data_IF_566090962287
#
_entry.id   IF_566090962287
#
_cell.length_a   1.000
_cell.length_b   1.000
_cell.length_c   1.000
_cell.angle_alpha   90.00
_cell.angle_beta   90.00
_cell.angle_gamma   90.00
#
_symmetry.space_group_name_H-M   'P 1'
#
loop_
_entity.id
_entity.type
_entity.pdbx_description
1 polymer ?
#
# COMPACT_ATOMS: atom_id res chain seq x y z
N UNK A 1 46.79 -24.56 14.42
CA UNK A 1 45.67 -23.89 15.52
C UNK A 1 44.19 -24.73 14.87
N UNK A 2 44.03 -25.48 16.10
CA UNK A 2 42.77 -26.84 15.68
C UNK A 2 41.51 -25.88 16.39
N UNK A 3 41.08 -25.45 15.22
CA UNK A 3 39.49 -24.28 15.53
C UNK A 3 38.50 -25.86 16.29
N UNK A 4 38.05 -25.64 17.18
CA UNK A 4 37.34 -26.58 17.95
C UNK A 4 36.01 -26.72 17.01
N UNK A 5 35.55 -27.75 16.22
CA UNK A 5 34.09 -27.85 15.84
C UNK A 5 32.92 -27.58 16.68
N UNK A 6 32.94 -27.23 18.02
CA UNK A 6 32.22 -26.83 18.83
C UNK A 6 31.79 -25.28 18.30
N UNK A 7 32.80 -24.82 18.67
CA UNK A 7 33.08 -23.12 18.05
C UNK A 7 32.54 -22.14 16.90
N UNK A 8 32.64 -23.68 15.65
CA UNK A 8 32.63 -23.42 14.57
C UNK A 8 31.16 -23.45 14.18
N UNK A 9 30.51 -24.28 14.66
CA UNK A 9 28.32 -24.04 14.88
C UNK A 9 27.68 -23.46 15.24
N UNK A 10 28.21 -23.01 16.65
CA UNK A 10 27.83 -21.03 16.94
C UNK A 10 28.14 -20.36 16.41
N UNK A 11 29.32 -20.20 15.76
CA UNK A 11 29.58 -19.25 14.80
C UNK A 11 28.45 -19.24 13.75
N UNK A 12 28.02 -20.69 12.93
CA UNK A 12 27.32 -20.23 11.66
C UNK A 12 25.58 -19.91 12.44
N UNK A 13 25.25 -20.21 13.61
CA UNK A 13 23.92 -20.00 14.39
C UNK A 13 23.78 -18.35 14.14
N UNK A 14 25.31 -18.17 14.98
CA UNK A 14 25.26 -16.81 15.00
C UNK A 14 24.86 -15.81 14.16
N UNK A 15 25.63 -16.73 12.95
CA UNK A 15 25.51 -15.63 11.60
C UNK A 15 24.03 -15.42 10.94
N UNK A 16 24.06 -16.45 11.10
CA UNK A 16 21.83 -17.11 10.39
C UNK A 16 21.40 -16.05 11.20
N UNK A 17 21.46 -15.67 12.57
CA UNK A 17 20.54 -14.71 13.50
C UNK A 17 20.50 -12.95 12.93
N UNK A 18 21.66 -12.84 12.39
CA UNK A 18 21.70 -11.34 11.67
C UNK A 18 20.91 -10.91 10.50
N UNK A 19 20.15 -12.05 9.58
CA UNK A 19 19.72 -11.79 8.41
C UNK A 19 18.19 -11.06 8.83
N UNK A 20 18.14 -9.70 8.54
CA UNK A 20 16.86 -9.00 8.52
C UNK A 20 15.70 -10.43 8.05
N UNK A 21 14.57 -10.17 8.45
CA UNK A 21 13.57 -11.07 7.50
C UNK A 21 12.85 -9.75 7.15
N UNK A 22 12.26 -10.10 6.20
CA UNK A 22 11.25 -8.81 5.68
C UNK A 22 10.18 -8.73 6.33
N UNK A 23 9.92 -7.96 7.24
CA UNK A 23 8.62 -6.99 8.40
C UNK A 23 7.69 -6.51 7.12
N UNK A 24 6.89 -7.31 6.63
CA UNK A 24 5.87 -7.02 6.39
C UNK A 24 4.49 -6.51 7.48
N UNK A 25 4.54 -5.25 7.86
CA UNK A 25 3.53 -5.00 8.61
C UNK A 25 2.07 -5.00 8.46
N UNK A 26 1.70 -5.00 7.06
CA UNK A 26 0.57 -5.11 6.71
C UNK A 26 -0.26 -6.88 6.99
N UNK A 27 -1.60 -6.86 7.54
CA UNK A 27 -2.21 -7.79 7.92
C UNK A 27 -2.63 -8.57 6.25
N UNK A 28 -2.35 -8.12 4.97
CA UNK A 28 -3.22 -8.50 3.55
C UNK A 28 -1.95 -8.31 3.22
N UNK A 29 -1.59 -9.41 2.33
CA UNK A 29 -0.38 -8.68 1.00
C UNK A 29 -1.42 -8.72 -0.10
N UNK A 30 -0.54 -8.61 -1.04
CA UNK A 30 -1.16 -8.14 -2.60
C UNK A 30 -1.55 -9.14 -3.26
N UNK A 31 -0.37 -10.23 -2.84
CA UNK A 31 -0.57 -11.28 -3.59
C UNK A 31 -2.58 -12.02 -3.52
N UNK A 32 -2.63 -12.20 -2.11
CA UNK A 32 -3.59 -12.44 -1.29
C UNK A 32 -5.16 -11.59 -1.49
N UNK A 33 -4.73 -10.20 -2.05
CA UNK A 33 -5.98 -9.39 -2.28
C UNK A 33 -5.95 -9.68 -4.11
N UNK A 34 -4.96 -10.17 -4.44
CA UNK A 34 -5.17 -10.20 -5.99
C UNK A 34 -6.20 -11.65 -6.20
N UNK A 35 -5.47 -13.00 -5.12
CA UNK A 35 -6.31 -13.87 -5.35
C UNK A 35 -7.94 -14.11 -4.91
N UNK A 36 -8.71 -13.07 -3.72
CA UNK A 36 -9.41 -12.76 -3.67
C UNK A 36 -9.99 -11.98 -4.75
N UNK A 37 -9.49 -11.29 -5.57
CA UNK A 37 -10.10 -10.27 -6.00
C UNK A 37 -10.16 -11.27 -8.05
N UNK A 38 -9.63 -12.19 -8.22
CA UNK A 38 -9.87 -13.02 -9.38
C UNK A 38 -10.33 -14.70 -9.05
N UNK A 39 -11.04 -14.55 -7.38
CA UNK A 39 -11.75 -15.43 -7.65
C UNK A 39 -12.65 -16.52 -8.65
N UNK A 40 -12.15 -17.57 -8.82
CA UNK A 40 -13.21 -18.26 -9.97
C UNK A 40 -14.63 -17.80 -9.94
N UNK A 41 -15.60 -17.34 -10.71
CA UNK A 41 -17.04 -17.07 -10.67
C UNK A 41 -17.93 -18.13 -10.17
N UNK A 42 -17.59 -19.70 -10.30
CA UNK A 42 -18.33 -20.85 -10.17
C UNK A 42 -17.26 -21.49 -9.12
N UNK A 43 -16.45 -20.80 -8.23
CA UNK A 43 -16.30 -21.21 -7.20
C UNK A 43 -17.41 -21.26 -6.10
N UNK A 44 -17.05 -21.95 -5.07
CA UNK A 44 -18.20 -22.11 -4.18
C UNK A 44 -17.75 -21.00 -2.99
N UNK A 45 -16.83 -20.55 -3.02
CA UNK A 45 -16.22 -19.51 -2.13
C UNK A 45 -16.35 -18.27 -2.84
N UNK A 46 -16.78 -17.79 -4.15
CA UNK A 46 -16.90 -16.85 -4.98
C UNK A 46 -17.30 -15.57 -4.26
N UNK A 47 -18.28 -15.45 -3.85
CA UNK A 47 -19.56 -14.52 -3.35
C UNK A 47 -18.09 -13.93 -2.06
N UNK A 48 -18.00 -14.54 -0.67
CA UNK A 48 -17.20 -14.64 0.42
C UNK A 48 -15.76 -13.32 -0.33
N UNK A 49 -15.31 -14.14 -1.05
CA UNK A 49 -13.87 -13.54 -1.94
C UNK A 49 -14.23 -12.45 -2.79
N UNK A 50 -15.22 -12.38 -3.56
CA UNK A 50 -16.13 -10.83 -4.02
C UNK A 50 -16.07 -9.81 -3.29
N UNK A 51 -16.91 -9.62 -2.07
CA UNK A 51 -16.60 -8.87 -1.10
C UNK A 51 -15.45 -8.67 -0.16
N UNK A 52 -14.72 -9.95 0.04
CA UNK A 52 -13.03 -9.14 0.58
C UNK A 52 -12.67 -8.30 -0.05
N UNK A 53 -12.40 -8.71 -1.59
CA UNK A 53 -11.76 -8.23 -2.76
C UNK A 53 -12.49 -6.34 -2.45
N UNK A 54 -13.67 -6.46 -2.71
CA UNK A 54 -14.15 -5.02 -2.70
C UNK A 54 -14.08 -4.19 -1.37
N UNK A 55 -14.21 -4.63 -0.23
CA UNK A 55 -14.64 -4.19 0.79
C UNK A 55 -12.88 -3.68 1.44
N UNK A 56 -11.98 -4.50 1.54
CA UNK A 56 -10.70 -4.21 1.25
C UNK A 56 -10.16 -2.93 0.13
N UNK A 57 -10.72 -2.82 -0.55
CA UNK A 57 -10.19 -1.88 -1.66
C UNK A 57 -10.90 -0.09 -1.31
N UNK A 58 -12.00 -1.07 -0.60
CA UNK A 58 -12.96 0.35 -0.29
C UNK A 58 -12.47 1.07 0.62
N UNK A 59 -12.03 -0.08 1.61
CA UNK A 59 -11.43 0.53 3.11
C UNK A 59 -10.22 1.01 2.69
N UNK A 60 -9.40 0.65 2.34
CA UNK A 60 -7.62 1.10 1.23
C UNK A 60 -8.32 2.43 1.31
N UNK A 61 -9.03 2.58 0.41
CA UNK A 61 -9.47 4.27 -0.39
C UNK A 61 -9.47 4.85 0.73
N UNK A 62 -10.74 4.46 1.27
CA UNK A 62 -11.07 5.40 2.81
C UNK A 62 -10.54 5.78 3.48
N UNK A 63 -9.31 5.21 4.23
CA UNK A 63 -8.52 5.40 5.12
C UNK A 63 -7.32 6.25 4.45
N UNK A 64 -7.10 6.11 2.72
CA UNK A 64 -6.62 7.27 2.13
C UNK A 64 -7.08 8.44 2.10
N UNK A 65 -8.37 8.98 1.40
CA UNK A 65 -9.55 9.90 1.62
C UNK A 65 -9.17 10.52 2.78
N UNK A 66 -9.76 9.69 3.89
CA UNK A 66 -9.31 9.89 5.12
C UNK A 66 -8.22 10.98 5.70
N UNK A 67 -7.54 10.15 5.51
CA UNK A 67 -5.89 10.46 6.12
C UNK A 67 -5.49 11.99 5.49
N UNK A 68 -5.84 12.35 4.07
CA UNK A 68 -5.51 13.22 3.54
C UNK A 68 -6.67 14.46 3.78
N UNK A 69 -7.71 14.42 4.23
CA UNK A 69 -9.10 14.77 4.85
C UNK A 69 -8.41 15.61 6.10
N UNK A 70 -8.07 14.85 7.10
CA UNK A 70 -7.26 15.46 7.85
C UNK A 70 -6.31 16.32 7.73
N UNK A 71 -5.57 16.01 6.91
CA UNK A 71 -4.08 16.73 6.29
C UNK A 71 -4.83 18.01 5.80
N UNK A 72 -5.78 18.12 5.68
CA UNK A 72 -6.27 19.40 4.64
C UNK A 72 -5.82 18.88 3.24
N UNK A 73 -5.71 18.32 3.00
CA UNK A 73 -5.55 17.76 1.18
C UNK A 73 -7.10 17.68 0.39
N UNK A 74 -6.92 17.77 -0.51
CA UNK A 74 -8.32 17.17 -1.44
C UNK A 74 -8.05 15.68 -1.66
N UNK A 75 -9.18 14.75 -1.68
CA UNK A 75 -9.28 14.12 -2.69
C UNK A 75 -8.56 14.02 -3.78
N UNK A 76 -7.79 12.59 -4.06
CA UNK A 76 -7.44 12.75 -5.48
C UNK A 76 -8.17 11.95 -6.71
N UNK A 77 -9.46 11.14 -5.91
CA UNK A 77 -10.44 11.02 -6.94
C UNK A 77 -11.47 11.85 -7.41
N UNK A 78 -11.40 11.58 -8.70
CA UNK A 78 -12.56 12.80 -9.23
C UNK A 78 -14.03 12.21 -8.36
N UNK A 79 -15.32 12.91 -8.13
CA UNK A 79 -16.93 12.60 -7.94
C UNK A 79 -16.76 11.54 -8.84
N UNK A 80 -17.91 10.20 -8.61
CA UNK A 80 -18.30 9.69 -9.37
C UNK A 80 -17.32 8.48 -10.16
N UNK A 81 -16.27 8.30 -9.20
CA UNK A 81 -15.64 7.26 -9.46
C UNK A 81 -16.24 6.07 -8.62
N UNK A 82 -16.44 4.48 -9.40
CA UNK A 82 -17.13 3.78 -8.50
C UNK A 82 -16.15 2.54 -7.74
N UNK A 83 -16.68 2.01 -6.89
CA UNK A 83 -16.00 0.79 -6.77
C UNK A 83 -15.85 -0.13 -7.37
N UNK A 84 -16.36 -0.63 -8.69
CA UNK A 84 -15.93 -1.64 -9.25
C UNK A 84 -14.53 -1.04 -10.63
N UNK A 85 -14.55 0.58 -10.56
CA UNK A 85 -13.29 0.87 -11.39
C UNK A 85 -11.64 0.98 -10.16
N UNK A 86 -12.26 1.27 -8.80
CA UNK A 86 -10.72 0.87 -8.15
C UNK A 86 -10.90 -0.54 -7.81
N UNK A 87 -11.39 -1.21 -7.98
CA UNK A 87 -11.28 -2.98 -8.01
C UNK A 87 -10.19 -3.36 -9.24
N UNK A 88 -11.11 -2.76 -10.92
CA UNK A 88 -10.39 -2.93 -12.22
C UNK A 88 -9.50 -2.41 -11.94
N UNK A 89 -9.12 -1.17 -11.62
CA UNK A 89 -7.50 -0.34 -11.81
C UNK A 89 -6.15 -0.91 -10.27
N UNK A 90 -7.27 -1.53 -9.32
CA UNK A 90 -6.46 -2.35 -8.62
C UNK A 90 -5.70 -3.54 -9.43
N UNK A 91 -6.68 -4.55 -9.35
CA UNK A 91 -6.18 -5.42 -9.93
C UNK A 91 -5.32 -5.71 -11.22
N UNK A 92 -5.81 -4.54 -12.04
CA UNK A 92 -4.55 -4.46 -13.44
C UNK A 92 -3.22 -3.91 -12.62
N UNK A 93 -3.02 -3.14 -11.76
CA UNK A 93 -2.31 -2.92 -11.20
C UNK A 93 -1.24 -3.87 -10.31
N UNK A 94 -2.05 -5.34 -9.93
CA UNK A 94 -1.26 -6.09 -8.93
C UNK A 94 -0.47 -6.77 -10.10
N UNK A 95 -1.51 -7.50 -11.32
CA UNK A 95 -1.73 -8.48 -12.44
C UNK A 95 0.43 -7.93 -12.91
N UNK A 96 0.16 -6.38 -13.38
CA UNK A 96 1.15 -6.16 -13.92
C UNK A 96 2.89 -6.15 -13.00
N UNK A 97 2.47 -6.02 -11.36
CA UNK A 97 3.48 -5.56 -10.73
C UNK A 97 3.66 -7.34 -9.62
N UNK A 98 3.89 -8.41 -10.20
CA UNK A 98 3.98 -9.57 -9.58
C UNK A 98 4.54 -9.66 -8.38
N UNK A 99 6.01 -8.85 -8.76
CA UNK A 99 7.09 -8.52 -7.27
C UNK A 99 6.92 -7.94 -6.42
N UNK A 100 6.37 -7.02 -6.36
CA UNK A 100 5.39 -6.42 -5.84
C UNK A 100 4.22 -6.25 -5.08
N UNK A 101 3.50 -7.38 -5.01
CA UNK A 101 2.46 -7.80 -5.04
C UNK A 101 2.93 -8.63 -2.93
N UNK A 102 4.18 -8.86 -3.05
CA UNK A 102 4.47 -9.34 -1.93
C UNK A 102 4.49 -8.15 -0.80
N UNK A 103 4.25 -7.10 -1.17
CA UNK A 103 4.52 -6.24 -0.07
C UNK A 103 2.72 -6.16 0.31
N UNK A 104 2.04 -4.99 0.91
CA UNK A 104 0.88 -5.33 1.61
C UNK A 104 -0.22 -4.49 0.85
N UNK A 105 -0.95 -4.90 1.10
CA UNK A 105 -2.17 -4.80 -0.43
C UNK A 105 -2.92 -3.42 -0.11
N UNK A 106 -2.68 -3.00 1.12
CA UNK A 106 -3.14 -1.46 1.33
C UNK A 106 -1.78 -0.62 0.27
N UNK A 107 -0.57 -0.55 0.39
CA UNK A 107 0.51 0.15 -0.21
C UNK A 107 -0.02 -0.03 -1.57
N UNK A 108 -0.83 -1.55 -2.38
CA UNK A 108 -0.54 -2.10 -2.96
C UNK A 108 -1.81 -1.12 -4.10
N UNK A 109 -2.51 -0.84 -2.74
CA UNK A 109 -4.42 -0.58 -3.45
C UNK A 109 -3.90 1.23 -3.55
N UNK A 110 -3.07 1.40 -2.89
CA UNK A 110 -2.86 3.08 -2.75
C UNK A 110 -1.86 3.70 -4.09
N UNK A 111 -0.82 2.95 -4.41
CA UNK A 111 0.05 2.94 -5.56
C UNK A 111 -0.86 2.77 -7.16
N UNK A 112 -2.15 1.79 -6.85
CA UNK A 112 -2.61 1.68 -8.32
C UNK A 112 -3.84 3.02 -8.44
N UNK A 113 -4.71 3.57 -7.01
CA UNK A 113 -5.04 4.76 -7.13
C UNK A 113 -4.51 5.79 -7.63
N UNK A 114 -3.33 6.48 -6.95
CA UNK A 114 -2.35 7.15 -7.47
C UNK A 114 -1.58 7.52 -8.98
N UNK A 115 -1.74 6.14 -9.31
CA UNK A 115 -1.29 5.79 -10.34
C UNK A 115 -2.15 6.26 -11.76
N UNK A 116 -3.52 5.95 -11.50
CA UNK A 116 -4.81 6.13 -12.31
C UNK A 116 -5.09 7.51 -12.13
N UNK A 117 -5.24 7.83 -10.64
CA UNK A 117 -5.58 9.61 -10.40
C UNK A 117 -4.73 9.83 -9.55
N UNK A 118 -3.71 10.62 -10.39
CA UNK A 118 -2.80 11.37 -9.70
C UNK A 118 -3.88 12.74 -9.02
N UNK A 119 -3.36 12.77 -7.56
CA UNK A 119 -3.52 13.72 -7.07
C UNK A 119 -2.82 15.27 -7.15
N UNK A 120 -3.60 16.56 -7.43
CA UNK A 120 -2.91 17.74 -7.41
C UNK A 120 -1.90 17.88 -6.61
N UNK A 121 -0.71 18.52 -7.07
CA UNK A 121 0.05 19.25 -6.18
C UNK A 121 -0.45 20.43 -5.70
N UNK A 122 -0.17 20.84 -4.47
CA UNK A 122 -0.24 21.97 -3.68
C UNK A 122 0.44 23.12 -4.82
N UNK A 123 -0.35 24.01 -5.69
CA UNK A 123 0.23 25.15 -5.48
C UNK A 123 1.42 26.06 -4.84
N UNK A 124 2.19 26.08 -4.72
CA UNK A 124 3.39 26.94 -3.63
C UNK A 124 2.59 27.99 -3.31
N UNK A 125 2.22 28.25 -2.34
CA UNK A 125 1.94 29.17 -1.58
C UNK A 125 2.79 30.89 -2.02
N UNK A 126 1.78 31.84 -2.36
CA UNK A 126 3.17 32.81 -2.50
C UNK A 126 4.05 33.18 -1.27
N UNK A 127 5.40 33.27 -1.42
CA UNK A 127 5.75 33.63 -0.10
C UNK A 127 5.06 35.15 0.69
N UNK A 128 4.47 35.13 1.59
CA UNK A 128 4.04 36.06 2.56
C UNK A 128 5.41 37.03 2.17
N UNK A 129 5.10 38.63 1.87
CA UNK A 129 6.52 39.44 1.91
C UNK A 129 6.46 39.90 3.19
N UNK A 130 6.97 39.83 3.83
CA UNK A 130 7.09 40.24 5.13
C UNK A 130 7.28 41.21 5.74
N UNK A 131 5.89 42.02 5.86
CA UNK A 131 5.49 43.31 6.53
C UNK A 131 6.75 44.13 7.19
N UNK A 132 7.21 44.91 6.91
CA UNK A 132 8.41 45.62 7.38
C UNK A 132 7.96 46.34 8.41
N UNK A 133 8.78 45.78 9.78
CA UNK A 133 8.38 46.45 11.15
C UNK A 133 8.67 47.76 11.29
N UNK A 134 7.38 48.90 11.29
CA UNK A 134 7.63 50.11 11.33
C UNK A 134 8.23 49.50 12.88
N UNK A 135 9.24 50.64 13.08
CA UNK A 135 9.84 50.94 14.24
C UNK A 135 9.29 52.23 14.65
N UNK A 136 8.00 51.90 15.92
CA UNK A 136 8.07 53.05 16.93
C UNK A 136 9.04 53.72 17.50
#
# INVERSE_FOLDING_TARGET
MSMHPRLFRCAILAAAALFPAAANAGFYSGDELYAACTADKNGKDYFERSYECLGYISGAVDAFNTTREANNLKSCLPGGVTINELRTTTVNNLSKNPIDRKKSASSQVFAATRKAWPCATPKKAPAKKKAARKKR
#
